data_IF_969640750063
#
_entry.id   IF_969640750063
#
_cell.length_a   1.000
_cell.length_b   1.000
_cell.length_c   1.000
_cell.angle_alpha   90.00
_cell.angle_beta   90.00
_cell.angle_gamma   90.00
#
_symmetry.space_group_name_H-M   'P 1'
#
loop_
_entity.id
_entity.type
_entity.pdbx_description
1 polymer ?
#
# COMPACT_ATOMS: atom_id res chain seq x y z
N UNK A 1 -3.48 24.74 2.75
CA UNK A 1 -3.59 23.67 3.86
C UNK A 1 -2.72 23.85 5.31
N UNK A 2 -3.21 24.31 6.76
CA UNK A 2 -2.85 24.32 7.64
C UNK A 2 -2.37 23.17 8.15
N UNK A 3 -1.09 22.99 7.99
CA UNK A 3 0.08 22.14 8.60
C UNK A 3 0.48 22.53 9.73
N UNK A 4 0.52 21.23 10.73
CA UNK A 4 1.04 22.19 11.95
C UNK A 4 2.56 21.91 11.88
N UNK A 5 3.65 23.03 11.34
CA UNK A 5 5.07 22.51 11.33
C UNK A 5 5.78 22.20 12.66
N UNK A 6 4.57 22.74 13.64
CA UNK A 6 5.28 22.56 15.32
C UNK A 6 5.77 21.30 16.36
N UNK A 7 5.64 20.78 15.24
CA UNK A 7 5.72 18.70 15.84
C UNK A 7 7.30 18.54 15.22
N UNK A 8 7.96 18.13 16.32
CA UNK A 8 9.55 17.93 15.41
C UNK A 8 9.94 17.22 14.87
N UNK A 9 10.37 17.26 13.41
CA UNK A 9 10.32 17.08 12.04
C UNK A 9 10.64 15.20 12.11
N UNK A 10 11.47 14.51 13.27
CA UNK A 10 12.12 13.29 13.79
C UNK A 10 10.49 12.50 14.45
N UNK A 11 9.82 13.20 15.31
CA UNK A 11 8.61 12.89 15.76
C UNK A 11 7.29 12.51 14.57
N UNK A 12 7.26 13.04 13.83
CA UNK A 12 6.29 13.25 12.70
C UNK A 12 7.04 11.85 12.03
N UNK A 13 8.49 12.11 11.51
CA UNK A 13 9.31 10.37 10.94
C UNK A 13 8.33 8.99 11.36
N UNK A 14 8.83 8.85 12.88
CA UNK A 14 8.30 7.86 13.31
C UNK A 14 6.82 7.57 13.48
N UNK A 15 5.66 8.73 13.81
CA UNK A 15 4.58 8.29 13.79
C UNK A 15 3.65 8.17 12.16
N UNK A 16 4.80 8.70 11.16
CA UNK A 16 4.39 8.28 10.04
C UNK A 16 4.94 6.38 9.95
N UNK A 17 5.95 6.17 10.55
CA UNK A 17 6.23 4.62 10.20
C UNK A 17 5.56 3.79 11.28
N UNK A 18 4.84 4.21 12.12
CA UNK A 18 4.09 3.56 13.00
C UNK A 18 2.25 3.47 12.42
N UNK A 19 1.85 4.29 11.88
CA UNK A 19 0.76 4.19 11.32
C UNK A 19 0.77 3.73 9.70
N UNK A 20 2.22 3.81 9.13
CA UNK A 20 1.57 2.71 7.92
C UNK A 20 2.92 1.58 7.67
N UNK A 21 3.34 1.34 8.61
CA UNK A 21 4.43 0.13 8.60
C UNK A 21 4.17 -0.43 10.01
N UNK A 22 3.27 -1.07 11.18
CA UNK A 22 3.37 -1.50 12.45
C UNK A 22 4.07 -2.73 12.45
N UNK A 23 4.88 -2.85 13.15
CA UNK A 23 6.20 -3.56 13.51
C UNK A 23 7.80 -2.95 12.55
N UNK A 24 8.00 -2.04 12.32
CA UNK A 24 8.79 -2.14 11.14
C UNK A 24 10.29 -1.98 11.88
N UNK A 25 10.20 -1.42 13.41
CA UNK A 25 11.77 -1.97 14.11
C UNK A 25 11.95 -3.36 13.76
N UNK A 26 11.15 -4.48 14.26
CA UNK A 26 11.53 -5.62 13.85
C UNK A 26 11.64 -6.11 12.72
N UNK A 27 11.87 -5.40 11.24
CA UNK A 27 12.08 -5.85 9.89
C UNK A 27 13.35 -5.72 9.32
N UNK A 28 14.32 -6.84 9.06
CA UNK A 28 15.60 -6.61 8.71
C UNK A 28 15.53 -5.81 7.45
N UNK A 29 14.38 -5.67 6.68
CA UNK A 29 14.70 -5.09 5.47
C UNK A 29 14.16 -3.75 5.02
N UNK A 30 14.96 -3.15 4.49
CA UNK A 30 14.39 -1.65 4.74
C UNK A 30 13.20 -1.11 3.61
N UNK A 31 12.56 -1.60 3.72
CA UNK A 31 11.20 -2.18 2.63
C UNK A 31 10.18 -0.96 2.74
N UNK A 32 10.18 -0.54 4.11
CA UNK A 32 9.42 0.59 4.61
C UNK A 32 10.02 1.82 4.26
N UNK A 33 11.73 1.57 4.28
CA UNK A 33 12.11 3.28 4.22
C UNK A 33 12.28 3.67 2.92
N UNK A 34 12.05 2.20 1.74
CA UNK A 34 12.26 2.46 0.30
C UNK A 34 10.82 3.08 -0.09
N UNK A 35 9.45 2.54 0.66
CA UNK A 35 8.12 2.92 -0.02
C UNK A 35 8.01 4.69 0.07
N UNK A 36 8.64 5.14 1.53
CA UNK A 36 8.73 6.31 2.31
C UNK A 36 9.78 7.07 1.26
N UNK A 37 10.46 6.75 1.14
CA UNK A 37 11.63 7.64 0.24
C UNK A 37 10.98 7.26 -1.34
N UNK A 38 9.89 7.04 -1.58
CA UNK A 38 9.24 6.87 -2.94
C UNK A 38 7.82 7.87 -2.83
N UNK A 39 7.12 7.88 -1.55
CA UNK A 39 6.28 8.86 -1.09
C UNK A 39 6.41 9.89 -1.13
N UNK A 40 7.82 10.58 -0.43
CA UNK A 40 8.58 11.79 -0.44
C UNK A 40 8.49 12.45 -2.25
N UNK A 41 9.64 11.38 -2.75
CA UNK A 41 10.01 11.43 -4.28
C UNK A 41 9.20 12.04 -4.83
N UNK A 42 7.61 11.26 -5.28
CA UNK A 42 6.64 11.25 -6.11
C UNK A 42 5.76 12.16 -5.66
N UNK A 43 5.26 11.70 -4.13
CA UNK A 43 3.87 12.83 -3.59
C UNK A 43 4.13 14.27 -3.49
N UNK A 44 5.79 14.32 -3.71
CA UNK A 44 6.23 15.85 -2.96
C UNK A 44 7.14 16.41 -4.15
N UNK A 45 7.17 15.78 -5.31
CA UNK A 45 8.22 16.29 -6.84
C UNK A 45 10.04 16.83 -6.29
N UNK A 46 10.20 15.40 -5.70
CA UNK A 46 11.52 15.82 -5.05
C UNK A 46 12.96 15.66 -5.89
N UNK A 47 13.49 16.28 -5.97
CA UNK A 47 14.09 16.36 -6.73
C UNK A 47 15.75 14.92 -6.82
N UNK A 48 15.22 14.67 -5.43
CA UNK A 48 16.61 13.64 -4.72
C UNK A 48 16.49 12.77 -5.33
N UNK A 49 17.10 11.69 -5.79
CA UNK A 49 17.81 10.26 -5.75
C UNK A 49 17.11 9.29 -4.74
N UNK A 50 16.32 8.16 -4.69
CA UNK A 50 15.71 7.20 -3.88
C UNK A 50 16.79 7.26 -2.76
N UNK A 51 17.83 6.65 -3.20
CA UNK A 51 19.11 6.53 -2.59
C UNK A 51 19.55 7.55 -1.55
N UNK A 52 19.32 8.73 -1.88
CA UNK A 52 19.99 10.08 -1.32
C UNK A 52 18.89 9.88 -0.19
N UNK A 53 17.55 9.71 -0.62
CA UNK A 53 16.62 10.19 0.42
C UNK A 53 16.39 8.88 1.69
N UNK A 54 16.85 7.45 1.22
CA UNK A 54 16.72 6.45 2.15
C UNK A 54 17.66 6.24 3.01
N UNK A 55 19.22 7.06 2.67
CA UNK A 55 20.41 7.44 3.33
C UNK A 55 19.81 8.51 4.66
N UNK A 56 19.14 8.76 4.18
CA UNK A 56 19.13 10.56 4.85
C UNK A 56 17.98 9.72 6.07
N UNK A 57 16.89 9.02 5.61
CA UNK A 57 15.37 8.51 6.71
C UNK A 57 16.69 7.05 8.11
N UNK A 58 17.40 6.46 6.84
CA UNK A 58 18.28 5.46 7.58
C UNK A 58 18.91 6.35 8.91
N UNK A 59 19.63 7.41 8.67
CA UNK A 59 20.16 8.54 9.79
C UNK A 59 19.36 8.87 10.36
N UNK A 60 18.17 8.99 10.73
CA UNK A 60 17.34 10.04 11.38
C UNK A 60 17.58 11.20 10.79
N UNK A 61 18.10 11.57 9.72
CA UNK A 61 18.10 13.30 9.15
C UNK A 61 17.29 13.58 8.09
N UNK A 62 15.92 13.99 9.26
CA UNK A 62 14.49 14.11 8.27
C UNK A 62 13.96 15.27 8.12
N UNK A 63 14.59 16.53 8.64
CA UNK A 63 14.77 17.70 8.71
C UNK A 63 13.89 18.61 7.41
N UNK A 64 14.68 18.25 6.49
CA UNK A 64 14.68 18.54 5.27
C UNK A 64 13.41 18.16 4.38
N UNK A 65 12.79 16.83 5.49
CA UNK A 65 11.42 16.28 4.87
C UNK A 65 10.30 16.22 5.43
N UNK A 66 10.53 17.30 6.60
CA UNK A 66 8.98 17.75 7.78
C UNK A 66 7.94 18.09 6.97
N UNK A 67 8.06 18.85 5.53
CA UNK A 67 7.25 19.17 4.94
C UNK A 67 5.55 18.27 4.36
N UNK A 68 6.50 17.11 3.72
CA UNK A 68 6.57 15.84 3.33
C UNK A 68 6.21 14.53 4.05
N UNK A 69 6.75 14.61 5.22
CA UNK A 69 6.59 13.62 6.27
C UNK A 69 5.09 14.18 6.61
N UNK A 70 4.47 15.36 7.39
CA UNK A 70 3.66 15.78 7.46
C UNK A 70 2.73 15.72 6.59
N UNK A 71 2.71 15.79 5.65
CA UNK A 71 1.59 15.39 4.62
C UNK A 71 1.35 13.69 4.45
N UNK A 72 2.29 12.90 4.25
CA UNK A 72 2.02 11.62 4.23
C UNK A 72 1.33 11.34 5.22
N UNK A 73 1.58 11.99 6.92
CA UNK A 73 0.99 11.36 7.92
C UNK A 73 -0.46 11.83 7.62
N UNK A 74 -0.83 13.09 7.80
CA UNK A 74 -2.37 13.45 7.63
C UNK A 74 -3.22 12.96 6.07
N UNK A 75 -2.32 12.69 5.16
CA UNK A 75 -3.17 12.24 4.03
C UNK A 75 -2.53 10.98 3.29
N UNK A 76 -2.67 10.11 4.60
CA UNK A 76 -2.56 8.34 4.49
C UNK A 76 -2.97 7.98 3.19
N UNK A 77 -4.77 8.31 3.05
CA UNK A 77 -5.31 7.80 2.01
C UNK A 77 -5.00 8.24 0.67
N UNK A 78 -4.39 9.42 0.43
CA UNK A 78 -3.56 9.58 -0.88
C UNK A 78 -2.32 9.42 -1.02
N UNK A 79 -1.18 8.75 -0.04
CA UNK A 79 -0.21 7.84 0.00
C UNK A 79 -0.15 6.93 -0.76
N UNK A 80 -1.39 5.67 0.02
CA UNK A 80 -1.45 4.75 -0.11
C UNK A 80 -2.28 4.52 -1.78
N UNK A 81 -2.95 5.93 -2.01
CA UNK A 81 -3.34 5.39 -3.79
C UNK A 81 -2.08 5.61 -4.49
N UNK A 82 -1.11 6.61 -4.09
CA UNK A 82 -0.21 7.09 -5.10
C UNK A 82 0.67 5.92 -5.11
N UNK A 83 0.76 4.84 -4.38
CA UNK A 83 1.66 3.70 -4.26
C UNK A 83 0.86 2.34 -5.30
N UNK A 84 -0.35 2.72 -4.63
CA UNK A 84 -1.05 1.78 -5.94
C UNK A 84 -1.05 1.37 -7.18
N UNK A 85 -1.18 2.83 -7.45
CA UNK A 85 -1.66 3.18 -8.81
C UNK A 85 0.13 2.86 -9.96
N UNK A 86 0.95 3.00 -8.95
CA UNK A 86 2.23 3.79 -9.93
C UNK A 86 2.99 2.42 -9.57
N UNK A 87 3.13 1.54 -8.65
CA UNK A 87 4.02 0.49 -8.23
C UNK A 87 3.23 -1.15 -8.33
N UNK A 88 1.80 -1.04 -8.73
CA UNK A 88 1.19 -2.55 -8.70
C UNK A 88 0.95 -2.74 -9.98
N UNK A 89 0.94 -4.39 -10.05
CA UNK A 89 -0.12 -5.00 -11.46
C UNK A 89 -1.33 -4.65 -10.69
N UNK A 90 -2.19 -4.75 -11.45
CA UNK A 90 -4.12 -4.88 -11.48
C UNK A 90 -3.97 -5.76 -10.45
N UNK A 91 -3.80 -7.13 -10.02
CA UNK A 91 -3.95 -8.06 -9.23
C UNK A 91 -3.35 -7.58 -8.00
N UNK A 92 -2.00 -6.95 -7.55
CA UNK A 92 -1.77 -6.98 -6.16
C UNK A 92 -2.20 -5.12 -6.15
N UNK A 93 -2.55 -4.43 -7.06
CA UNK A 93 -3.53 -3.58 -6.30
C UNK A 93 -4.84 -3.14 -5.55
N UNK A 94 -5.39 -4.28 -6.04
CA UNK A 94 -6.51 -4.81 -6.14
C UNK A 94 -6.50 -5.46 -4.42
N UNK A 95 -6.09 -6.64 -4.44
CA UNK A 95 -5.61 -7.07 -2.99
C UNK A 95 -4.80 -6.08 -1.61
N UNK A 96 -4.37 -4.92 -2.09
CA UNK A 96 -3.86 -3.55 -1.16
C UNK A 96 -4.75 -2.97 -1.45
N UNK A 97 -5.43 -2.39 -1.98
CA UNK A 97 -6.88 -1.43 -1.70
C UNK A 97 -7.86 -1.67 -0.65
N UNK A 98 -8.08 -3.34 -1.15
CA UNK A 98 -8.80 -4.13 -0.04
C UNK A 98 -8.50 -3.60 1.49
N UNK A 99 -6.71 -4.13 1.63
CA UNK A 99 -6.15 -3.87 2.94
C UNK A 99 -6.30 -2.60 3.94
N UNK A 100 -6.02 -1.66 2.61
CA UNK A 100 -5.62 -0.63 3.22
C UNK A 100 -6.67 0.83 2.97
N UNK A 101 -7.54 0.51 1.79
CA UNK A 101 -8.80 1.30 1.76
C UNK A 101 -10.19 1.14 1.97
N UNK A 102 -9.66 -0.19 3.12
CA UNK A 102 -11.27 -0.93 3.28
C UNK A 102 -12.06 -1.29 2.43
N UNK A 103 -11.76 -1.30 0.95
CA UNK A 103 -12.79 -1.49 -0.04
C UNK A 103 -13.24 -2.92 0.10
N UNK A 104 -14.19 -3.17 0.95
CA UNK A 104 -14.72 -4.77 0.86
C UNK A 104 -15.31 -4.96 -0.28
N UNK A 105 -14.15 -5.73 -1.09
CA UNK A 105 -14.47 -6.02 -2.54
C UNK A 105 -15.92 -7.35 -2.16
N UNK A 106 -17.23 -7.02 -1.99
CA UNK A 106 -18.02 -8.21 -2.09
C UNK A 106 -17.73 -9.38 -3.12
N UNK A 107 -17.60 -10.59 -2.24
CA UNK A 107 -17.02 -11.66 -2.81
C UNK A 107 -18.38 -11.69 -4.01
N UNK A 108 -17.88 -11.91 -5.75
CA UNK A 108 -19.05 -12.33 -7.15
C UNK A 108 -19.05 -13.45 -6.68
N UNK A 109 -20.17 -14.32 -5.87
CA UNK A 109 -20.50 -15.48 -5.77
C UNK A 109 -20.23 -15.96 -7.25
N UNK A 110 -19.40 -17.02 -7.40
CA UNK A 110 -18.70 -17.20 -8.81
C UNK A 110 -20.12 -18.84 -8.86
N UNK A 111 -21.13 -18.08 -10.11
CA UNK A 111 -22.56 -19.03 -10.25
C UNK A 111 -21.65 -20.04 -10.99
N UNK A 112 -21.23 -21.33 -10.32
CA UNK A 112 -21.28 -22.70 -9.93
C UNK A 112 -22.34 -22.86 -11.43
N UNK A 113 -21.27 -22.84 -13.02
CA UNK A 113 -21.27 -23.30 -14.18
C UNK A 113 -22.17 -24.87 -13.80
N UNK A 114 -23.86 -25.26 -13.77
CA UNK A 114 -24.15 -26.68 -13.50
C UNK A 114 -23.84 -26.99 -15.03
N UNK A 115 -23.09 -28.06 -14.65
CA UNK A 115 -23.00 -29.15 -15.66
C UNK A 115 -24.45 -29.86 -16.44
N UNK A 116 -24.72 -29.51 -17.47
CA UNK A 116 -25.31 -30.32 -18.55
C UNK A 116 -25.65 -31.90 -18.07
N UNK A 117 -26.97 -32.38 -18.02
CA UNK A 117 -27.36 -33.57 -18.10
C UNK A 117 -26.96 -34.14 -18.58
N UNK A 118 -26.39 -35.60 -17.95
CA UNK A 118 -25.69 -36.82 -19.39
C UNK A 118 -27.29 -37.34 -19.41
N UNK A 119 -27.03 -37.24 -20.91
CA UNK A 119 -28.44 -38.69 -21.44
C UNK A 119 -28.39 -39.80 -20.54
N UNK A 120 -29.11 -40.54 -20.29
CA UNK A 120 -29.11 -41.82 -20.02
C UNK A 120 -29.42 -42.87 -21.13
N UNK A 121 -28.74 -43.57 -21.50
CA UNK A 121 -29.32 -44.31 -22.96
C UNK A 121 -30.06 -45.53 -21.87
N UNK A 122 -31.02 -45.62 -22.96
CA UNK A 122 -32.17 -46.45 -22.69
C UNK A 122 -32.27 -47.76 -23.39
N UNK A 123 -31.10 -48.47 -22.91
CA UNK A 123 -30.92 -49.99 -23.44
C UNK A 123 -30.10 -50.27 -22.31
N UNK A 124 -30.48 -51.40 -21.75
CA UNK A 124 -30.15 -52.39 -20.81
C UNK A 124 -31.40 -53.16 -19.71
N UNK A 125 -31.71 -54.01 -20.33
CA UNK A 125 -32.77 -54.74 -19.33
C UNK A 125 -33.67 -55.70 -19.92
N UNK A 126 -33.17 -56.48 -21.09
CA UNK A 126 -34.05 -57.87 -21.70
C UNK A 126 -33.88 -58.80 -20.81
N UNK A 127 -35.06 -59.02 -19.98
CA UNK A 127 -35.53 -60.39 -19.56
C UNK A 127 -36.63 -60.94 -20.38
#
# INVERSE_FOLDING_TARGET
MNINLNIEPLEVFYKVLDKHWIGWEKRKDDYYLTELAYLIKIGCESSLTDETIINSLRKSNVEKYQLELNVIYHFSTIAIRLILDNRMSASRQKATQARYLGTKTKPKHRVAKKAAPKERNLFEGIL
#
